data_IF_909031290585
#
_entry.id   IF_909031290585
#
_cell.length_a   1.000
_cell.length_b   1.000
_cell.length_c   1.000
_cell.angle_alpha   90.00
_cell.angle_beta   90.00
_cell.angle_gamma   90.00
#
_symmetry.space_group_name_H-M   'P 1'
#
loop_
_entity.id
_entity.type
_entity.pdbx_description
1 polymer ?
#
# COMPACT_ATOMS: atom_id res chain seq x y z
N UNK A 1 -7.28 -0.36 -25.53
CA UNK A 1 -7.68 -0.22 -24.71
C UNK A 1 -7.92 1.65 -24.99
N UNK A 2 -9.01 1.92 -24.39
CA UNK A 2 -9.32 3.43 -24.16
C UNK A 2 -8.99 4.01 -22.73
N UNK A 3 -9.14 4.89 -22.29
CA UNK A 3 -9.36 5.52 -21.45
C UNK A 3 -10.00 6.36 -20.70
N UNK A 4 -11.02 6.95 -19.64
CA UNK A 4 -11.74 7.86 -19.26
C UNK A 4 -11.34 8.83 -18.37
N UNK A 5 -11.41 10.17 -18.82
CA UNK A 5 -10.96 10.98 -17.91
C UNK A 5 -12.03 11.13 -16.99
N UNK A 6 -11.69 11.46 -15.76
CA UNK A 6 -12.81 11.92 -14.39
C UNK A 6 -12.66 13.29 -13.82
N UNK A 7 -13.42 13.99 -14.19
CA UNK A 7 -13.41 15.39 -13.43
C UNK A 7 -13.37 14.75 -12.13
N UNK A 8 -12.63 15.80 -11.01
CA UNK A 8 -11.86 15.56 -9.85
C UNK A 8 -13.13 15.73 -8.73
N UNK A 9 -14.19 16.24 -9.14
CA UNK A 9 -15.33 16.65 -8.13
C UNK A 9 -16.47 16.03 -8.26
N UNK A 10 -16.97 16.05 -9.53
CA UNK A 10 -18.15 14.67 -9.71
C UNK A 10 -17.71 13.43 -10.02
N UNK A 11 -16.69 12.86 -10.47
CA UNK A 11 -16.08 11.80 -11.21
C UNK A 11 -17.30 11.45 -12.33
N UNK A 12 -17.35 12.71 -13.10
CA UNK A 12 -18.03 12.16 -14.24
C UNK A 12 -17.07 12.30 -15.69
N UNK A 13 -17.10 11.60 -16.36
CA UNK A 13 -16.79 11.58 -17.64
C UNK A 13 -16.64 12.71 -18.09
N UNK A 14 -15.16 13.50 -18.51
CA UNK A 14 -14.99 14.47 -19.16
C UNK A 14 -14.54 14.26 -20.84
N UNK A 15 -13.88 13.65 -20.82
CA UNK A 15 -13.12 12.86 -21.85
C UNK A 15 -13.21 11.11 -22.11
N UNK A 16 -13.08 10.52 -23.32
CA UNK A 16 -12.76 9.41 -23.81
C UNK A 16 -11.92 9.23 -24.59
N UNK A 17 -10.49 8.73 -24.32
CA UNK A 17 -9.35 8.90 -25.06
C UNK A 17 -8.68 7.48 -25.19
N UNK A 18 -8.16 7.26 -26.48
CA UNK A 18 -7.60 6.22 -26.54
C UNK A 18 -5.86 5.83 -26.10
N UNK A 19 -5.36 5.17 -25.79
CA UNK A 19 -4.55 4.86 -25.05
C UNK A 19 -3.13 4.53 -25.91
N UNK A 20 -2.48 5.68 -25.99
CA UNK A 20 -0.92 5.22 -27.17
C UNK A 20 -0.11 4.87 -26.76
N UNK A 21 0.67 4.95 -25.21
CA UNK A 21 1.33 4.21 -24.56
C UNK A 21 1.19 3.86 -23.10
N UNK A 22 2.09 3.15 -22.40
CA UNK A 22 1.44 3.35 -21.30
C UNK A 22 2.89 2.33 -20.11
N UNK A 23 3.59 2.76 -19.35
CA UNK A 23 3.88 2.20 -18.26
C UNK A 23 2.93 2.73 -16.82
N UNK A 24 2.08 1.42 -16.38
CA UNK A 24 1.39 1.38 -15.39
C UNK A 24 1.74 0.81 -14.26
N UNK A 25 1.31 1.35 -13.12
CA UNK A 25 1.74 0.49 -11.84
C UNK A 25 -0.02 0.22 -11.43
N UNK A 26 -0.50 -1.08 -11.41
CA UNK A 26 -1.51 -1.19 -11.58
C UNK A 26 -2.19 -1.76 -9.56
N UNK A 27 -1.19 -1.52 -8.95
CA UNK A 27 -1.36 -1.69 -7.76
C UNK A 27 0.37 -1.70 -6.76
N UNK A 28 1.13 -0.93 -5.90
CA UNK A 28 2.01 -0.82 -5.09
C UNK A 28 1.83 -0.61 -3.62
N UNK A 29 2.76 -0.64 -2.82
CA UNK A 29 2.82 -0.05 -1.93
C UNK A 29 3.66 1.18 -1.79
N UNK A 30 4.06 1.51 -2.95
CA UNK A 30 5.30 2.84 -3.04
C UNK A 30 4.49 3.68 -3.79
N UNK A 31 5.11 4.73 -3.43
CA UNK A 31 4.36 5.85 -3.95
C UNK A 31 4.51 6.11 -5.53
N UNK A 32 4.36 4.80 -6.97
CA UNK A 32 5.00 5.22 -7.81
C UNK A 32 3.95 6.08 -8.52
N UNK A 33 5.07 6.20 -10.07
CA UNK A 33 4.28 7.57 -11.06
C UNK A 33 4.10 6.02 -11.96
N UNK A 34 2.55 6.32 -12.32
CA UNK A 34 2.37 5.80 -13.63
C UNK A 34 2.40 6.92 -14.97
N UNK A 35 2.65 6.52 -16.01
CA UNK A 35 2.25 7.36 -17.35
C UNK A 35 1.66 6.57 -18.60
N UNK A 36 0.66 7.62 -19.08
CA UNK A 36 -0.25 7.36 -19.87
C UNK A 36 0.21 8.19 -21.28
N UNK A 37 0.20 7.68 -22.52
CA UNK A 37 0.23 8.32 -23.81
C UNK A 37 -1.34 8.61 -24.63
N UNK A 38 -1.71 9.80 -23.97
CA UNK A 38 -3.04 9.29 -24.46
C UNK A 38 -3.52 9.90 -26.34
N UNK A 39 -4.19 9.82 -27.03
CA UNK A 39 -4.79 10.61 -28.26
C UNK A 39 -5.80 11.71 -27.87
N UNK A 40 -5.50 12.83 -27.78
CA UNK A 40 -6.97 13.80 -27.07
C UNK A 40 -6.86 14.94 -28.29
N UNK A 41 -8.49 15.37 -28.38
CA UNK A 41 -8.43 16.89 -28.92
C UNK A 41 -8.08 17.91 -28.25
N UNK A 42 -7.14 18.81 -29.04
CA UNK A 42 -6.65 20.15 -28.40
C UNK A 42 -8.06 20.71 -27.57
N UNK A 43 -9.02 20.65 -27.68
CA UNK A 43 -10.42 21.44 -27.06
C UNK A 43 -10.80 20.98 -25.77
N UNK A 44 -10.06 19.54 -25.39
CA UNK A 44 -10.68 18.69 -24.52
C UNK A 44 -9.47 19.35 -23.10
N UNK A 45 -10.21 19.72 -22.33
CA UNK A 45 -9.49 20.29 -21.32
C UNK A 45 -9.02 19.30 -19.96
N UNK A 46 -7.93 18.64 -19.70
CA UNK A 46 -7.59 17.62 -18.76
C UNK A 46 -6.50 18.46 -17.73
N UNK A 47 -7.46 18.34 -16.23
CA UNK A 47 -6.14 19.33 -15.20
C UNK A 47 -5.88 18.18 -14.16
N UNK A 48 -4.86 19.05 -13.51
CA UNK A 48 -4.28 18.05 -12.51
C UNK A 48 -5.25 18.26 -11.44
N UNK A 49 -5.36 16.84 -10.89
CA UNK A 49 -6.45 16.64 -9.31
C UNK A 49 -7.89 15.32 -10.43
N UNK A 50 -7.69 15.48 -11.78
CA UNK A 50 -9.06 14.98 -12.40
C UNK A 50 -8.18 13.35 -12.71
N UNK A 51 -9.17 12.46 -12.62
CA UNK A 51 -8.79 10.86 -12.52
C UNK A 51 -8.73 10.56 -13.82
N UNK A 52 -7.66 9.23 -14.40
CA UNK A 52 -7.85 8.52 -15.79
C UNK A 52 -8.40 7.35 -14.70
N UNK A 53 -9.13 6.96 -15.42
CA UNK A 53 -9.41 5.21 -15.27
C UNK A 53 -9.40 4.40 -16.81
N UNK A 54 -9.00 3.65 -16.47
CA UNK A 54 -8.44 1.84 -17.57
C UNK A 54 -9.57 0.81 -16.69
N UNK A 55 -9.71 -0.09 -17.49
CA UNK A 55 -10.73 -1.44 -17.14
C UNK A 55 -9.33 -2.34 -15.88
N UNK A 56 -7.91 -1.75 -15.92
CA UNK A 56 -7.22 -2.18 -14.95
C UNK A 56 -6.45 -1.29 -13.79
N UNK A 57 -6.71 -0.20 -14.00
CA UNK A 57 -6.19 1.23 -13.36
C UNK A 57 -6.93 2.57 -12.82
N UNK A 58 -7.02 2.56 -11.86
CA UNK A 58 -7.48 4.06 -11.36
C UNK A 58 -6.74 5.08 -10.76
N UNK A 59 -6.12 6.09 -10.85
CA UNK A 59 -5.22 6.96 -10.52
C UNK A 59 -5.85 8.51 -10.78
N UNK A 60 -4.63 9.05 -10.24
CA UNK A 60 -4.87 10.56 -9.75
C UNK A 60 -4.01 11.22 -11.17
N UNK A 61 -4.74 12.32 -11.62
CA UNK A 61 -3.69 13.09 -12.87
C UNK A 61 -2.74 14.15 -11.98
N UNK A 62 -1.63 14.09 -12.06
CA UNK A 62 -0.77 14.57 -11.24
C UNK A 62 0.53 15.72 -12.14
N UNK A 63 0.28 15.25 -13.42
CA UNK A 63 0.98 16.01 -14.45
C UNK A 63 0.23 15.33 -16.21
N UNK A 64 0.15 16.92 -16.94
CA UNK A 64 0.17 16.95 -17.97
C UNK A 64 0.54 17.57 -19.07
N UNK A 65 1.35 16.60 -19.82
CA UNK A 65 2.71 17.29 -20.88
C UNK A 65 1.65 17.20 -22.62
N UNK A 66 1.18 18.31 -23.22
CA UNK A 66 0.72 18.30 -24.42
C UNK A 66 1.34 18.59 -25.79
N UNK A 67 1.46 17.84 -26.47
CA UNK A 67 1.81 17.90 -28.17
C UNK A 67 0.42 18.14 -28.80
N UNK A 68 0.92 17.88 -29.97
CA UNK A 68 -0.40 18.34 -30.89
C UNK A 68 -1.55 17.81 -31.14
N UNK A 69 -1.58 16.23 -31.23
CA UNK A 69 -2.80 15.41 -31.26
C UNK A 69 -2.71 14.32 -29.97
N UNK A 70 -1.86 14.90 -28.86
CA UNK A 70 -1.44 13.80 -27.57
C UNK A 70 -1.29 14.26 -26.63
N UNK A 71 -1.27 13.67 -25.55
CA UNK A 71 -1.26 14.07 -24.31
C UNK A 71 -0.42 13.05 -23.64
N UNK A 72 0.88 13.30 -22.95
CA UNK A 72 1.57 12.68 -21.91
C UNK A 72 0.92 12.90 -20.52
N UNK A 73 0.63 11.85 -19.40
CA UNK A 73 -0.42 11.96 -18.45
C UNK A 73 0.42 11.23 -17.37
N UNK A 74 0.63 12.06 -16.53
CA UNK A 74 1.31 11.22 -15.24
C UNK A 74 0.16 11.11 -14.27
N UNK A 75 0.01 9.77 -13.61
CA UNK A 75 -0.87 9.96 -12.45
C UNK A 75 -0.29 8.77 -11.46
N UNK A 76 -0.91 9.02 -10.16
CA UNK A 76 -0.67 8.68 -8.92
C UNK A 76 -1.58 7.66 -8.56
N UNK A 77 -1.46 7.03 -7.63
CA UNK A 77 -2.00 5.68 -7.05
C UNK A 77 -3.35 6.40 -6.51
N UNK A 78 -4.65 5.79 -6.80
CA UNK A 78 -6.44 6.17 -6.27
C UNK A 78 -5.90 6.37 -4.88
N UNK A 79 -5.06 5.61 -4.16
CA UNK A 79 -4.93 5.46 -2.55
C UNK A 79 -4.45 6.77 -1.96
N UNK A 80 -3.84 8.08 -2.67
CA UNK A 80 -3.66 8.78 -2.49
C UNK A 80 -4.67 10.08 -2.07
N UNK A 81 -5.73 9.75 -2.95
CA UNK A 81 -7.08 10.79 -2.41
C UNK A 81 -7.30 10.53 -0.42
N UNK A 82 -6.60 9.72 -0.29
CA UNK A 82 -6.54 9.73 1.18
C UNK A 82 -5.37 9.85 2.51
N UNK A 83 -4.26 10.58 1.47
CA UNK A 83 -3.21 11.34 1.99
C UNK A 83 -3.26 12.62 2.99
N UNK A 84 -4.45 13.41 2.53
CA UNK A 84 -4.78 14.76 3.36
C UNK A 84 -4.38 14.01 5.12
N UNK A 85 -3.91 15.22 5.40
CA UNK A 85 -3.65 15.20 6.90
C UNK A 85 -5.10 15.31 7.55
N UNK A 86 -4.97 14.78 8.78
CA UNK A 86 -6.39 14.94 9.68
C UNK A 86 -6.41 15.28 10.99
N UNK A 87 -6.65 15.50 12.09
CA UNK A 87 -6.86 15.20 13.36
C UNK A 87 -7.16 14.04 13.84
N UNK A 88 -6.38 13.76 14.64
CA UNK A 88 -6.79 12.30 15.53
C UNK A 88 -7.86 12.25 15.87
N UNK A 89 -8.91 10.94 16.07
CA UNK A 89 -10.15 11.16 16.81
C UNK A 89 -10.30 9.18 17.21
N UNK A 90 -9.76 9.14 18.42
CA UNK A 90 -9.80 7.74 18.62
C UNK A 90 -10.77 6.95 18.04
N UNK A 91 -10.43 5.62 17.75
CA UNK A 91 -11.59 4.84 17.30
C UNK A 91 -12.29 4.22 17.74
N UNK A 92 -11.88 4.23 19.78
CA UNK A 92 -12.30 3.48 20.43
C UNK A 92 -13.08 1.66 20.38
N UNK A 93 -13.94 1.60 20.76
CA UNK A 93 -14.74 0.29 20.50
C UNK A 93 -14.81 -1.02 19.14
N UNK A 94 -14.59 0.58 17.77
CA UNK A 94 -15.05 0.08 16.47
C UNK A 94 -14.14 -0.87 16.13
N UNK A 95 -14.77 -1.54 15.08
CA UNK A 95 -13.98 -2.37 13.82
C UNK A 95 -13.09 -1.88 13.70
N UNK A 96 -12.49 -2.53 13.10
CA UNK A 96 -11.25 -1.37 12.15
C UNK A 96 -11.64 -1.03 10.63
N UNK A 97 -12.57 -1.73 10.18
CA UNK A 97 -13.55 -1.37 8.93
C UNK A 97 -14.93 -0.14 9.32
N UNK A 98 -15.39 -0.56 9.97
CA UNK A 98 -16.91 0.35 10.81
C UNK A 98 -15.44 1.90 10.83
N UNK A 99 -14.28 1.96 11.27
CA UNK A 99 -13.65 3.35 11.86
C UNK A 99 -13.26 3.70 9.94
N UNK A 100 -12.61 2.60 9.33
CA UNK A 100 -12.28 3.37 8.33
C UNK A 100 -13.78 4.08 7.69
N UNK A 101 -14.46 3.42 7.45
CA UNK A 101 -15.73 3.54 7.06
C UNK A 101 -16.69 5.28 7.34
N UNK A 102 -16.56 5.34 8.81
CA UNK A 102 -17.00 6.24 9.55
C UNK A 102 -15.96 7.39 9.18
N UNK A 103 -14.88 7.47 8.92
CA UNK A 103 -13.52 8.40 8.19
C UNK A 103 -14.07 8.87 6.94
N UNK A 104 -14.24 7.65 5.72
CA UNK A 104 -14.11 8.07 4.63
C UNK A 104 -15.84 8.88 4.10
N UNK A 105 -17.09 8.32 4.99
CA UNK A 105 -17.88 9.22 5.00
C UNK A 105 -17.72 10.94 5.77
N UNK A 106 -17.19 11.22 6.94
CA UNK A 106 -17.61 12.62 7.87
C UNK A 106 -16.38 13.07 7.00
N UNK A 107 -14.79 12.81 6.80
CA UNK A 107 -14.03 13.25 6.64
C UNK A 107 -13.94 13.60 5.35
N UNK A 108 -14.17 12.64 4.17
CA UNK A 108 -14.40 12.42 2.72
C UNK A 108 -15.88 12.49 2.28
N UNK A 109 -16.20 12.24 1.61
CA UNK A 109 -17.77 12.19 1.52
C UNK A 109 -19.08 13.23 1.72
N UNK A 110 -18.87 13.01 2.74
CA UNK A 110 -19.78 14.28 3.79
C UNK A 110 -19.20 15.34 4.62
N UNK A 111 -18.30 15.98 3.96
CA UNK A 111 -17.13 16.68 4.17
C UNK A 111 -17.79 18.15 4.72
N UNK A 112 -17.99 18.76 5.38
CA UNK A 112 -19.06 20.13 5.56
C UNK A 112 -18.33 21.29 4.50
N UNK A 113 -16.76 21.34 4.29
CA UNK A 113 -15.97 22.35 3.59
C UNK A 113 -16.48 21.15 1.96
N UNK A 114 -17.46 21.89 1.44
CA UNK A 114 -17.47 21.76 -0.22
C UNK A 114 -16.32 21.52 -0.60
N UNK A 115 -15.13 22.33 -0.57
CA UNK A 115 -14.11 22.24 -1.79
C UNK A 115 -13.40 21.35 -0.96
N UNK A 116 -13.52 20.84 -0.10
CA UNK A 116 -13.04 19.10 -0.13
C UNK A 116 -13.65 17.98 -0.03
N UNK A 117 -15.15 18.12 0.02
CA UNK A 117 -15.93 17.09 -0.36
C UNK A 117 -15.59 16.08 -1.59
N UNK A 118 -15.90 15.02 -1.48
CA UNK A 118 -16.11 13.76 -2.42
C UNK A 118 -16.93 13.33 -2.50
N UNK A 119 -17.90 13.66 -2.86
CA UNK A 119 -19.70 13.11 -3.21
C UNK A 119 -19.66 11.95 -3.65
N UNK A 120 -19.05 11.63 -4.53
CA UNK A 120 -19.27 10.59 -5.81
C UNK A 120 -18.65 9.18 -4.83
N UNK A 121 -18.39 9.00 -3.46
CA UNK A 121 -17.63 7.82 -3.09
C UNK A 121 -18.67 6.87 -2.67
N UNK A 122 -18.54 5.71 -2.87
CA UNK A 122 -19.44 4.77 -2.72
C UNK A 122 -18.44 3.89 -1.64
N UNK A 123 -19.46 3.94 -0.47
CA UNK A 123 -18.36 3.13 0.56
C UNK A 123 -19.50 1.95 1.21
N UNK A 124 -18.37 0.71 0.93
CA UNK A 124 -19.00 -0.26 1.15
C UNK A 124 -17.65 -1.63 2.22
N UNK A 125 -18.76 -1.52 3.29
CA UNK A 125 -17.96 -2.52 4.50
C UNK A 125 -18.19 -3.79 4.23
N UNK A 126 -17.41 -5.00 4.17
CA UNK A 126 -17.66 -6.86 3.96
C UNK A 126 -17.58 -7.08 5.34
N UNK A 127 -16.99 -6.42 5.80
CA UNK A 127 -16.31 -7.58 7.44
C UNK A 127 -16.36 -6.75 8.29
N UNK A 128 -15.91 -7.28 9.59
CA UNK A 128 -15.55 -6.84 10.99
C UNK A 128 -14.66 -7.43 11.50
N UNK A 129 -13.74 -6.83 11.36
CA UNK A 129 -12.26 -7.03 12.55
C UNK A 129 -12.22 -6.27 13.76
N UNK A 130 -12.05 -7.11 14.93
CA UNK A 130 -12.10 -6.17 16.14
C UNK A 130 -10.10 -6.16 16.32
N UNK A 131 -10.08 -5.14 16.30
CA UNK A 131 -8.09 -5.16 16.45
C UNK A 131 -7.88 -3.73 17.55
N UNK A 132 -7.34 -3.40 18.49
CA UNK A 132 -6.97 -2.40 19.33
C UNK A 132 -5.95 -1.45 18.55
N UNK A 133 -5.70 -1.67 17.06
CA UNK A 133 -4.87 -0.81 16.35
C UNK A 133 -5.22 0.26 15.89
N UNK A 134 -4.08 1.39 16.44
CA UNK A 134 -4.66 2.63 16.35
C UNK A 134 -3.58 3.01 14.90
N UNK A 135 -3.88 4.51 14.54
CA UNK A 135 -3.08 5.59 13.10
C UNK A 135 -1.77 5.41 13.90
N UNK A 136 -0.58 5.67 12.93
CA UNK A 136 0.72 6.50 13.29
C UNK A 136 0.48 7.70 13.30
N UNK A 137 0.23 8.65 14.95
CA UNK A 137 -0.45 10.35 15.30
C UNK A 137 1.15 10.49 15.26
N UNK A 138 1.76 11.67 14.75
CA UNK A 138 2.24 13.05 14.93
C UNK A 138 1.96 13.97 15.33
N UNK A 139 1.80 14.68 16.50
CA UNK A 139 1.73 16.03 17.36
C UNK A 139 -0.09 15.95 16.87
N UNK A 140 -0.81 14.85 17.01
CA UNK A 140 -2.17 14.34 16.92
C UNK A 140 -2.54 14.87 15.39
N UNK A 141 -1.53 14.63 14.44
CA UNK A 141 -1.13 14.76 12.60
C UNK A 141 -1.45 13.11 12.70
N UNK A 142 -2.37 12.89 11.36
CA UNK A 142 -1.95 11.64 10.80
C UNK A 142 -3.23 11.44 9.33
N UNK A 143 -2.53 10.29 8.64
CA UNK A 143 -3.37 10.22 7.02
C UNK A 143 -3.89 8.82 7.34
N UNK A 144 -5.11 8.93 6.70
CA UNK A 144 -6.00 7.80 6.43
C UNK A 144 -5.30 6.54 5.55
N UNK A 145 -4.57 7.12 4.47
CA UNK A 145 -3.41 6.11 3.44
C UNK A 145 -2.65 5.39 4.42
N UNK A 146 -2.06 6.15 5.17
CA UNK A 146 -0.54 5.35 6.48
C UNK A 146 -1.80 4.50 7.22
N UNK A 147 -2.62 4.36 7.86
CA UNK A 147 -3.46 3.88 8.17
C UNK A 147 -3.77 2.68 7.87
N UNK A 148 -4.89 2.95 6.35
CA UNK A 148 -4.88 2.30 5.72
C UNK A 148 -3.83 0.94 5.18
N UNK A 149 -2.65 1.49 4.90
CA UNK A 149 -1.09 0.53 4.78
C UNK A 149 -0.78 -0.31 6.14
N UNK A 150 -1.25 0.43 7.19
CA UNK A 150 -0.73 -0.02 8.62
C UNK A 150 -1.94 -1.25 8.87
N UNK A 151 -3.25 -0.99 8.64
CA UNK A 151 -4.18 -2.44 9.19
C UNK A 151 -4.21 -3.20 7.75
N UNK A 152 -3.70 -3.34 6.62
CA UNK A 152 -3.38 -4.08 5.62
C UNK A 152 -2.13 -5.55 5.97
N UNK A 153 -1.13 -4.74 6.39
CA UNK A 153 -0.14 -5.58 7.10
C UNK A 153 -0.39 -6.20 8.55
N UNK A 154 -0.82 -5.74 9.29
CA UNK A 154 -1.40 -6.44 10.56
C UNK A 154 -2.13 -7.27 10.38
N UNK A 155 -3.39 -6.81 10.07
CA UNK A 155 -4.59 -7.70 10.57
C UNK A 155 -5.43 -7.95 8.77
N UNK A 156 -4.48 -7.57 7.49
CA UNK A 156 -5.14 -7.93 6.34
C UNK A 156 -6.21 -7.10 5.88
N UNK A 157 -6.72 -6.23 6.63
CA UNK A 157 -7.79 -5.27 5.99
C UNK A 157 -7.30 -4.60 5.07
N UNK A 158 -8.06 -4.58 3.77
CA UNK A 158 -7.81 -4.41 2.47
C UNK A 158 -9.29 -3.01 1.92
N UNK A 159 -8.47 -2.00 1.33
CA UNK A 159 -9.68 -0.88 0.58
C UNK A 159 -8.85 -1.19 -0.76
N UNK A 160 -10.43 -1.50 -1.67
CA UNK A 160 -9.99 -1.54 -3.34
C UNK A 160 -11.09 -0.75 -3.91
N UNK A 161 -10.66 -0.19 -4.93
CA UNK A 161 -11.26 0.65 -5.87
C UNK A 161 -11.66 0.12 -6.83
N UNK A 162 -13.28 0.60 -7.21
CA UNK A 162 -14.10 0.33 -8.80
C UNK A 162 -14.62 1.82 -9.01
N UNK A 163 -14.03 2.23 -10.13
CA UNK A 163 -14.60 2.76 -10.98
C UNK A 163 -15.84 2.30 -11.87
N UNK A 164 -17.00 3.38 -10.98
CA UNK A 164 -18.03 2.93 -11.59
C UNK A 164 -18.02 4.40 -12.81
N UNK A 165 -19.67 4.39 -13.33
CA UNK A 165 -20.38 5.26 -14.51
C UNK A 165 -19.42 6.30 -13.40
N UNK A 166 -20.20 7.01 -12.68
CA UNK A 166 -20.32 8.11 -11.87
C UNK A 166 -19.73 7.90 -10.36
N UNK A 167 -19.34 7.04 -9.97
CA UNK A 167 -19.01 6.49 -8.31
C UNK A 167 -17.29 6.29 -8.84
N UNK A 168 -16.82 6.32 -7.11
CA UNK A 168 -15.60 5.59 -6.98
C UNK A 168 -16.18 4.61 -5.70
N UNK A 169 -16.15 3.01 -5.98
CA UNK A 169 -16.83 2.62 -5.00
C UNK A 169 -15.32 2.47 -4.43
N UNK A 170 -15.60 2.04 -3.08
CA UNK A 170 -14.81 2.48 -1.89
C UNK A 170 -14.90 0.66 -1.12
N UNK A 171 -14.86 -0.77 -1.41
CA UNK A 171 -14.70 -1.90 -0.92
C UNK A 171 -13.61 -1.68 0.47
N UNK A 172 -14.38 -2.46 1.65
CA UNK A 172 -13.26 -2.24 2.80
C UNK A 172 -13.75 -3.81 3.45
N UNK A 173 -12.46 -4.66 3.07
CA UNK A 173 -12.87 -6.10 3.42
C UNK A 173 -11.44 -6.61 4.36
N UNK A 174 -11.39 -7.68 5.25
CA UNK A 174 -10.53 -8.65 5.84
C UNK A 174 -10.49 -9.47 4.36
N UNK A 175 -9.10 -9.59 3.93
CA UNK A 175 -9.17 -10.63 3.48
C UNK A 175 -7.99 -12.10 3.64
N UNK A 176 -8.34 -12.95 2.73
CA UNK A 176 -7.48 -14.28 3.62
C UNK A 176 -6.39 -14.00 2.80
N UNK A 177 -4.88 -13.86 3.36
CA UNK A 177 -3.86 -14.17 2.39
C UNK A 177 -3.30 -15.62 1.71
N UNK A 178 -2.96 -15.89 0.66
CA UNK A 178 -2.61 -17.03 0.41
C UNK A 178 -1.00 -16.80 0.14
N UNK A 179 -0.59 -17.91 0.53
CA UNK A 179 0.56 -18.20 0.39
C UNK A 179 1.68 -19.16 -0.94
N UNK A 180 1.91 -18.38 -1.77
CA UNK A 180 2.34 -19.48 -3.05
C UNK A 180 3.62 -19.73 -3.27
N UNK A 181 4.14 -20.57 -3.65
CA UNK A 181 5.31 -21.05 -4.53
C UNK A 181 5.36 -19.89 -5.16
N UNK A 182 7.06 -19.56 -5.36
CA UNK A 182 7.71 -18.83 -6.86
C UNK A 182 9.37 -19.56 -6.88
N UNK A 183 9.49 -20.37 -8.04
CA UNK A 183 10.88 -20.47 -8.39
C UNK A 183 11.46 -19.72 -9.61
N UNK A 184 12.64 -19.34 -9.04
CA UNK A 184 13.24 -18.04 -9.84
C UNK A 184 13.67 -18.44 -10.65
N UNK A 185 14.17 -20.14 -10.52
CA UNK A 185 14.82 -20.55 -11.73
C UNK A 185 14.36 -20.93 -13.06
N UNK A 186 13.16 -20.96 -12.89
CA UNK A 186 12.05 -21.62 -13.57
C UNK A 186 11.70 -20.77 -15.11
N UNK A 187 12.31 -21.45 -16.56
CA UNK A 187 12.46 -20.27 -17.33
C UNK A 187 11.42 -19.23 -18.19
N UNK A 188 10.16 -19.70 -17.43
CA UNK A 188 9.09 -18.66 -17.53
C UNK A 188 9.29 -17.34 -17.10
N UNK A 189 10.64 -17.16 -16.09
CA UNK A 189 10.94 -16.47 -15.06
C UNK A 189 11.49 -15.23 -15.78
N UNK A 190 11.44 -14.12 -16.14
CA UNK A 190 13.16 -13.13 -16.25
C UNK A 190 13.05 -12.25 -14.82
N UNK A 191 14.29 -12.54 -14.28
CA UNK A 191 15.01 -11.67 -12.99
C UNK A 191 15.22 -10.34 -13.59
N UNK A 192 14.44 -9.11 -13.58
CA UNK A 192 14.93 -8.00 -13.72
C UNK A 192 16.05 -7.20 -12.66
N UNK A 193 15.57 -7.70 -11.49
CA UNK A 193 16.51 -7.11 -10.37
C UNK A 193 16.67 -7.94 -9.30
N UNK A 194 17.59 -7.88 -8.83
CA UNK A 194 17.87 -8.85 -7.24
C UNK A 194 18.74 -8.23 -6.19
N UNK A 195 18.20 -8.15 -5.11
CA UNK A 195 19.04 -7.05 -4.13
C UNK A 195 18.09 -7.68 -2.86
N UNK A 196 19.36 -7.76 -1.71
CA UNK A 196 19.07 -8.24 -0.29
C UNK A 196 19.82 -7.78 0.24
N UNK A 197 19.02 -7.43 1.85
CA UNK A 197 19.69 -6.99 2.65
C UNK A 197 20.26 -7.76 3.42
N UNK A 198 21.25 -7.83 3.82
CA UNK A 198 22.05 -9.25 4.76
C UNK A 198 21.85 -9.09 6.24
N UNK A 199 20.84 -7.85 6.72
CA UNK A 199 20.15 -7.38 8.10
C UNK A 199 18.92 -8.32 8.59
N UNK A 200 18.84 -8.91 9.21
CA UNK A 200 17.21 -9.27 10.30
C UNK A 200 16.54 -8.74 11.41
N UNK A 201 16.25 -8.27 11.41
CA UNK A 201 15.43 -7.87 12.97
C UNK A 201 15.09 -8.78 13.58
N UNK A 202 15.68 -9.58 14.63
CA UNK A 202 15.14 -10.61 15.18
C UNK A 202 14.63 -10.17 16.60
N UNK A 203 14.92 -8.94 17.42
CA UNK A 203 14.61 -8.40 18.52
C UNK A 203 13.88 -6.87 18.49
N UNK A 204 12.99 -6.98 19.00
CA UNK A 204 12.45 -5.63 19.53
C UNK A 204 12.29 -5.17 21.00
N UNK A 205 12.96 -4.53 22.02
CA UNK A 205 12.53 -4.02 22.94
C UNK A 205 11.66 -2.96 23.40
N UNK A 206 10.47 -2.86 23.47
CA UNK A 206 9.83 -2.12 23.87
C UNK A 206 9.63 -1.38 25.29
N UNK A 207 10.05 0.13 25.44
CA UNK A 207 9.51 1.45 26.56
C UNK A 207 8.32 1.37 26.90
N UNK A 208 7.52 1.11 27.72
CA UNK A 208 6.27 0.99 28.28
C UNK A 208 6.29 1.90 29.39
N UNK A 209 5.21 2.23 29.84
CA UNK A 209 4.75 3.42 31.09
C UNK A 209 4.45 1.74 32.31
N UNK A 210 5.37 1.49 33.09
CA UNK A 210 5.27 0.46 33.54
C UNK A 210 7.10 -0.49 33.99
N UNK A 211 7.41 -0.35 32.54
CA UNK A 211 8.74 -1.28 32.55
C UNK A 211 9.04 -1.16 30.72
N UNK A 212 10.39 -2.33 30.10
CA UNK A 212 10.19 -2.71 29.37
C UNK A 212 9.91 -4.19 28.72
N UNK A 213 9.71 -4.18 27.64
CA UNK A 213 9.34 -5.45 27.39
C UNK A 213 10.10 -6.44 25.61
N UNK A 214 10.51 -7.39 25.79
CA UNK A 214 11.39 -7.64 24.74
C UNK A 214 10.03 -8.76 23.75
N UNK A 215 10.39 -8.66 22.60
CA UNK A 215 9.56 -8.94 21.66
C UNK A 215 10.73 -9.66 20.74
N UNK A 216 10.35 -11.34 20.44
CA UNK A 216 11.13 -11.75 19.59
C UNK A 216 10.53 -12.50 18.05
N UNK A 217 10.99 -12.37 17.06
CA UNK A 217 10.28 -13.26 16.24
C UNK A 217 10.87 -14.18 15.76
N UNK A 218 10.03 -15.26 15.24
CA UNK A 218 10.31 -16.71 15.61
C UNK A 218 10.59 -17.30 13.79
N UNK A 219 11.07 -18.14 13.79
CA UNK A 219 11.22 -18.81 11.96
C UNK A 219 9.99 -19.14 11.30
N UNK A 220 8.76 -19.49 11.91
CA UNK A 220 7.36 -18.84 11.27
C UNK A 220 6.53 -17.80 10.70
N UNK A 221 7.80 -16.64 11.37
CA UNK A 221 7.08 -15.51 11.31
C UNK A 221 6.38 -15.25 12.31
N UNK A 222 5.78 -15.50 13.45
CA UNK A 222 5.49 -15.36 14.94
C UNK A 222 6.13 -14.48 15.73
N UNK A 223 5.29 -14.00 17.09
CA UNK A 223 6.60 -13.04 17.49
C UNK A 223 5.58 -14.02 19.41
N UNK A 224 6.73 -13.68 20.00
CA UNK A 224 6.77 -14.22 21.40
C UNK A 224 7.34 -13.54 21.82
N UNK A 225 7.03 -13.19 23.28
CA UNK A 225 7.53 -12.47 24.56
C UNK A 225 9.21 -13.60 25.11
N UNK A 226 9.05 -15.16 24.77
CA UNK A 226 9.44 -15.74 25.39
C UNK A 226 10.97 -15.81 25.00
N UNK A 227 12.18 -15.45 25.88
CA UNK A 227 13.47 -15.59 25.54
C UNK A 227 14.23 -16.77 25.39
N UNK A 228 13.20 -18.06 25.66
CA UNK A 228 13.72 -19.57 26.04
C UNK A 228 13.42 -19.86 24.21
N UNK A 229 12.51 -19.40 23.86
CA UNK A 229 11.78 -20.11 22.71
C UNK A 229 13.01 -20.38 21.42
N UNK A 230 13.62 -21.72 21.17
CA UNK A 230 14.33 -22.03 20.57
C UNK A 230 14.43 -22.01 18.93
N UNK A 231 13.36 -21.65 18.70
CA UNK A 231 12.92 -21.33 17.05
C UNK A 231 12.88 -19.45 16.68
N UNK A 232 13.40 -19.21 17.75
CA UNK A 232 14.29 -17.51 17.62
C UNK A 232 15.32 -17.23 16.31
N UNK A 233 14.43 -16.23 15.43
CA UNK A 233 15.31 -15.76 14.45
C UNK A 233 16.47 -14.88 15.03
N UNK A 234 17.69 -15.34 14.57
CA UNK A 234 18.78 -14.15 15.00
C UNK A 234 19.27 -13.18 13.99
N UNK A 235 19.30 -12.16 14.76
CA UNK A 235 19.47 -10.67 13.88
C UNK A 235 19.14 -9.62 15.06
N UNK A 236 19.57 -8.51 14.28
CA UNK A 236 19.50 -6.84 14.88
C UNK A 236 18.15 -6.88 16.14
N UNK A 237 18.62 -6.04 16.86
CA UNK A 237 18.26 -5.32 18.44
C UNK A 237 17.47 -4.07 17.49
N UNK A 238 16.72 -4.00 18.03
CA UNK A 238 15.39 -2.50 17.97
C UNK A 238 15.38 -2.15 19.13
N UNK A 239 15.55 -0.82 19.56
CA UNK A 239 14.49 -0.37 21.22
C UNK A 239 13.54 0.51 20.32
N UNK A 240 12.69 0.62 21.23
CA UNK A 240 11.35 1.63 20.21
C UNK A 240 10.85 1.89 21.72
N UNK A 241 10.18 3.43 21.56
CA UNK A 241 9.57 3.63 22.72
C UNK A 241 8.25 3.78 22.66
N UNK A 242 7.12 3.09 23.00
CA UNK A 242 5.41 3.67 22.84
C UNK A 242 4.62 4.60 23.32
N UNK A 243 3.79 4.84 22.52
CA UNK A 243 2.95 6.16 23.22
C UNK A 243 2.08 5.26 24.45
N UNK A 244 1.77 6.68 25.90
CA UNK A 244 0.90 5.62 26.35
C UNK A 244 -0.25 4.98 26.14
N UNK A 245 -0.96 5.15 25.17
CA UNK A 245 -1.96 4.65 24.67
C UNK A 245 -1.94 3.32 23.61
N UNK A 246 -0.88 2.87 22.91
CA UNK A 246 -0.25 2.30 22.14
C UNK A 246 -0.50 0.60 22.23
N UNK A 247 -1.36 0.42 21.32
CA UNK A 247 -1.10 -1.05 21.14
C UNK A 247 0.21 -2.08 20.92
N UNK A 248 1.39 -2.49 22.09
CA UNK A 248 2.32 -2.80 21.45
C UNK A 248 2.55 -3.59 20.69
N UNK A 249 1.71 -4.81 20.96
CA UNK A 249 2.29 -5.86 20.18
C UNK A 249 1.57 -5.18 18.65
N UNK A 250 0.85 -4.84 18.20
CA UNK A 250 0.65 -4.15 16.37
C UNK A 250 1.59 -3.46 16.10
N UNK A 251 2.43 -2.46 16.74
CA UNK A 251 3.46 -1.92 16.65
C UNK A 251 4.33 -2.89 16.31
N UNK A 252 5.26 -3.95 17.17
CA UNK A 252 5.88 -4.68 17.07
C UNK A 252 5.63 -5.50 15.86
N UNK A 253 4.70 -6.14 15.57
CA UNK A 253 3.99 -6.75 14.65
C UNK A 253 4.36 -5.83 13.22
N UNK A 254 3.94 -4.31 13.16
CA UNK A 254 4.05 -3.25 12.03
C UNK A 254 5.90 -3.52 11.52
N UNK A 255 6.35 -3.44 12.66
CA UNK A 255 7.67 -3.32 12.48
C UNK A 255 8.13 -4.26 12.31
N UNK A 256 8.62 -5.68 12.56
CA UNK A 256 8.92 -6.72 12.42
C UNK A 256 8.30 -7.22 10.52
N UNK A 257 6.87 -6.77 10.57
CA UNK A 257 6.14 -7.24 8.99
C UNK A 257 7.25 -6.15 8.06
N UNK A 258 8.05 -4.96 8.08
CA UNK A 258 8.45 -4.26 7.54
C UNK A 258 9.79 -4.56 7.10
N UNK A 259 10.17 -5.76 8.51
CA UNK A 259 11.89 -5.74 8.76
C UNK A 259 12.29 -7.15 7.88
N UNK A 260 11.38 -8.33 7.52
CA UNK A 260 10.92 -9.53 7.23
C UNK A 260 11.38 -9.65 5.95
N UNK A 261 11.00 -8.63 5.21
CA UNK A 261 11.01 -8.47 3.71
C UNK A 261 12.42 -7.57 3.41
N UNK A 262 13.13 -7.77 3.67
CA UNK A 262 14.18 -6.60 3.43
C UNK A 262 15.22 -7.31 2.37
N UNK A 263 14.57 -6.98 1.31
CA UNK A 263 14.71 -7.23 -0.17
C UNK A 263 14.18 -7.32 -1.53
N UNK A 264 14.70 -6.97 -2.43
CA UNK A 264 14.33 -6.26 -3.61
C UNK A 264 14.71 -7.47 -4.74
N UNK A 265 13.15 -7.91 -5.20
CA UNK A 265 13.41 -8.81 -6.42
C UNK A 265 12.01 -8.36 -7.36
N UNK A 266 12.45 -8.12 -8.81
CA UNK A 266 11.77 -7.61 -9.46
C UNK A 266 12.25 -8.93 -10.31
N UNK A 267 10.80 -9.21 -11.05
CA UNK A 267 10.97 -10.31 -12.08
C UNK A 267 9.49 -10.02 -12.82
N UNK A 268 9.59 -10.55 -14.39
CA UNK A 268 8.51 -10.38 -15.07
C UNK A 268 8.01 -11.98 -15.50
N UNK A 269 6.80 -12.39 -15.96
CA UNK A 269 6.37 -13.53 -16.35
C UNK A 269 4.90 -12.99 -17.69
N UNK A 270 4.76 -13.90 -18.89
CA UNK A 270 4.02 -13.99 -19.09
C UNK A 270 2.60 -14.84 -18.37
N UNK A 271 2.82 -15.66 -17.10
CA UNK A 271 2.06 -16.59 -16.45
C UNK A 271 1.54 -15.54 -15.24
N UNK A 272 0.72 -14.29 -15.07
CA UNK A 272 0.44 -13.93 -14.37
C UNK A 272 -0.91 -14.52 -13.63
N UNK A 273 -0.43 -14.78 -12.40
CA UNK A 273 -0.60 -15.58 -11.25
C UNK A 273 -1.30 -15.31 -10.14
N UNK A 274 -0.06 -13.86 -9.90
CA UNK A 274 -0.07 -13.33 -8.33
C UNK A 274 -0.89 -12.16 -8.40
N UNK A 275 -1.48 -11.87 -7.04
CA UNK A 275 -2.32 -10.90 -7.03
C UNK A 275 -1.58 -9.72 -5.95
N UNK A 276 -1.47 -8.89 -5.53
CA UNK A 276 -0.96 -7.95 -4.84
C UNK A 276 -1.53 -8.62 -3.32
N UNK A 277 0.03 -8.01 -2.82
CA UNK A 277 0.25 -9.04 -1.43
C UNK A 277 -0.10 -9.78 -1.29
N UNK A 278 0.35 -10.56 -2.05
CA UNK A 278 0.30 -12.42 -2.07
C UNK A 278 1.44 -12.75 -1.91
N UNK A 279 1.40 -13.62 -0.41
CA UNK A 279 2.58 -14.25 0.31
C UNK A 279 3.45 -15.13 -0.59
N UNK A 280 4.85 -15.10 -0.46
CA UNK A 280 5.59 -15.83 -1.90
C UNK A 280 6.23 -16.56 -0.44
N UNK A 281 6.34 -17.82 -0.79
CA UNK A 281 8.10 -19.08 -0.73
C UNK A 281 8.33 -18.87 -2.15
N UNK A 282 9.56 -17.86 -2.00
CA UNK A 282 10.61 -18.07 -3.34
C UNK A 282 11.80 -19.09 -3.24
N UNK A 283 11.61 -20.06 -4.23
CA UNK A 283 13.36 -20.27 -4.30
C UNK A 283 13.99 -19.78 -5.22
N UNK A 284 15.45 -19.54 -4.91
CA UNK A 284 16.75 -18.94 -5.52
C UNK A 284 17.84 -19.95 -5.23
N UNK A 285 18.39 -20.59 -6.31
CA UNK A 285 19.95 -21.80 -6.16
C UNK A 285 19.83 -21.79 -4.62
N UNK A 286 19.08 -22.91 -4.39
CA UNK A 286 18.68 -23.66 -3.73
C UNK A 286 18.72 -23.22 -1.94
N UNK A 287 18.31 -21.51 -2.17
CA UNK A 287 17.65 -20.69 -0.56
C UNK A 287 16.32 -20.55 -0.60
N UNK A 288 15.79 -21.02 0.20
CA UNK A 288 14.24 -20.66 0.42
C UNK A 288 14.01 -18.96 1.32
N UNK A 289 13.52 -18.27 0.99
CA UNK A 289 13.26 -17.04 1.22
C UNK A 289 11.46 -16.55 1.47
N UNK A 290 10.63 -16.17 2.55
CA UNK A 290 9.84 -15.64 2.30
C UNK A 290 9.61 -14.34 2.27
N UNK A 291 8.52 -13.79 1.44
CA UNK A 291 8.50 -12.41 0.38
C UNK A 291 6.55 -12.14 0.37
N UNK A 292 6.37 -10.97 0.02
CA UNK A 292 4.79 -10.82 -0.68
C UNK A 292 5.34 -10.01 -2.04
N UNK A 293 4.14 -9.51 -2.71
CA UNK A 293 3.92 -8.98 -3.42
C UNK A 293 3.83 -7.70 -3.42
N UNK A 294 4.57 -6.91 -3.79
CA UNK A 294 4.56 -5.36 -2.83
C UNK A 294 4.18 -4.39 -3.95
N UNK A 295 4.06 -4.73 -5.64
CA UNK A 295 3.82 -4.23 -6.76
C UNK A 295 3.39 -4.90 -7.80
N UNK A 296 2.65 -4.51 -8.60
CA UNK A 296 1.97 -5.15 -9.49
C UNK A 296 2.02 -4.09 -11.04
N UNK A 297 3.21 -4.27 -12.16
CA UNK A 297 3.52 -2.87 -13.06
C UNK A 297 2.92 -3.83 -14.85
N UNK A 298 2.69 -3.08 -15.58
CA UNK A 298 2.20 -3.24 -16.69
C UNK A 298 3.15 -2.60 -17.52
N UNK A 299 3.56 -2.97 -18.74
CA UNK A 299 3.68 -1.88 -19.76
C UNK A 299 3.22 -2.27 -21.04
N UNK A 300 2.65 -1.46 -22.56
CA UNK A 300 2.29 -1.43 -23.23
C UNK A 300 3.06 -2.35 -24.71
N UNK A 301 4.57 -2.31 -24.39
CA UNK A 301 5.54 -2.56 -25.24
C UNK A 301 6.07 -4.35 -24.96
N UNK A 302 5.33 -4.83 -23.59
CA UNK A 302 5.22 -6.13 -23.29
C UNK A 302 4.33 -6.92 -22.97
N UNK A 303 4.13 -8.17 -22.91
CA UNK A 303 2.85 -9.01 -22.84
C UNK A 303 3.24 -10.04 -21.38
N UNK A 304 4.69 -9.50 -20.52
CA UNK A 304 4.58 -9.68 -19.47
C UNK A 304 4.07 -9.12 -18.69
N UNK A 305 3.76 -8.99 -17.33
CA UNK A 305 3.78 -9.08 -15.90
C UNK A 305 4.71 -9.08 -15.13
N UNK A 306 5.19 -7.40 -14.67
CA UNK A 306 6.27 -6.88 -13.55
C UNK A 306 5.59 -6.98 -12.40
N UNK A 307 6.32 -7.92 -11.60
CA UNK A 307 5.88 -7.78 -9.91
C UNK A 307 7.21 -7.53 -9.65
N UNK A 308 6.61 -6.94 -8.23
CA UNK A 308 8.10 -6.59 -7.57
C UNK A 308 8.07 -7.36 -5.53
N UNK A 309 8.35 -7.83 -5.23
CA UNK A 309 8.67 -8.41 -3.49
C UNK A 309 9.74 -7.60 -3.47
N UNK A 310 8.67 -8.25 -1.92
CA UNK A 310 9.35 -7.16 -0.46
C UNK A 310 10.07 -5.75 -0.73
N UNK A 311 10.12 -5.34 0.47
CA UNK A 311 10.18 -3.63 0.60
C UNK A 311 12.13 -3.42 1.00
N UNK A 312 12.41 -2.69 0.50
CA UNK A 312 14.08 -2.47 0.84
C UNK A 312 14.15 -1.44 2.10
N UNK A 313 14.94 -2.19 3.13
CA UNK A 313 14.66 -1.40 4.47
C UNK A 313 14.68 0.02 4.03
N UNK A 314 13.73 1.11 4.77
CA UNK A 314 14.17 2.19 5.04
C UNK A 314 14.70 2.10 6.00
N UNK A 315 16.40 2.82 6.31
CA UNK A 315 17.40 3.04 7.24
C UNK A 315 16.32 3.90 8.38
N UNK A 316 16.31 3.34 9.60
CA UNK A 316 15.45 4.17 10.27
C UNK A 316 16.51 4.93 11.21
N UNK A 317 17.27 5.72 10.41
CA UNK A 317 18.59 7.19 11.16
C UNK A 317 17.53 7.99 11.23
N UNK A 318 16.87 8.42 12.36
CA UNK A 318 16.19 9.48 12.55
C UNK A 318 15.27 9.89 13.54
N UNK A 319 15.06 8.86 14.69
CA UNK A 319 14.66 8.52 16.22
C UNK A 319 15.38 8.34 17.07
N UNK A 320 16.80 8.78 17.30
CA UNK A 320 17.90 8.79 18.38
C UNK A 320 18.35 10.06 17.59
N UNK A 321 19.27 11.01 18.23
CA UNK A 321 18.95 11.90 20.04
C UNK A 321 18.11 13.55 19.30
N UNK A 322 17.49 14.02 20.14
CA UNK A 322 17.95 15.20 21.15
C UNK A 322 17.34 15.53 22.43
N UNK A 323 17.78 14.95 23.72
CA UNK A 323 19.21 15.55 24.48
C UNK A 323 17.68 16.63 25.07
N UNK A 324 17.12 16.17 26.27
CA UNK A 324 17.71 17.55 27.51
C UNK A 324 17.48 15.90 28.48
#
# INVERSE_FOLDING_TARGET
MDCFIKERKTFKTIAVCPVLDYAMTVKSIFDEISSFLISIDKEKIITVGDYLVTNEYIGIITGVSRGRASAKISCEDIIKLFSRPQVYTAKGTATIEAYIESLLTSSYKENTDVIYQLPFLEIEKLTDTASAIEPDVDQGIWNLKSFLAKVRRVNNVFVDFEATKNTLKVTIQKKAVVTKNLDLSMPTIEIEEESYSNKQLGKITTIETGGNRDWYLLTDGTITNDYQATDRIDGELMVINLADDADGLSEVQNIFFKNTYSHKILFSTSNARFEFYDRLRISSDGKLFSSYISAIRKKKSSLKTTYLCGEMRTQFTDKIVEEI
#
